data_IF_000752206601
#
_entry.id   IF_000752206601
#
_cell.length_a   1.000
_cell.length_b   1.000
_cell.length_c   1.000
_cell.angle_alpha   90.00
_cell.angle_beta   90.00
_cell.angle_gamma   90.00
#
_symmetry.space_group_name_H-M   'P 1'
#
loop_
_entity.id
_entity.type
_entity.pdbx_description
1 polymer ?
#
# COMPACT_ATOMS: atom_id res chain seq x y z
N UNK A 1 25.08 3.02 6.75
CA UNK A 1 23.89 4.11 6.47
C UNK A 1 22.75 2.33 5.74
N UNK A 2 21.93 2.73 5.27
CA UNK A 2 21.06 1.62 4.72
C UNK A 2 21.81 1.81 3.08
N UNK A 3 21.85 2.75 2.72
CA UNK A 3 22.28 3.31 1.51
C UNK A 3 22.96 4.11 1.04
N UNK A 4 24.63 3.25 0.49
CA UNK A 4 25.92 4.12 0.69
C UNK A 4 25.10 5.45 -0.22
N UNK A 5 26.29 6.55 -0.36
CA UNK A 5 25.99 8.04 -1.07
C UNK A 5 26.03 7.47 -2.62
N UNK A 6 26.87 6.90 -2.78
CA UNK A 6 26.78 6.01 -4.06
C UNK A 6 25.34 5.49 -4.90
N UNK A 7 24.71 5.13 -3.69
CA UNK A 7 23.58 4.06 -3.92
C UNK A 7 22.26 5.16 -4.42
N UNK A 8 21.36 4.55 -5.25
CA UNK A 8 19.90 4.88 -5.69
C UNK A 8 19.22 3.84 -5.07
N UNK A 9 17.96 5.13 -5.05
CA UNK A 9 16.06 4.64 -5.18
C UNK A 9 15.30 4.60 -6.08
N UNK A 10 15.12 3.82 -6.82
CA UNK A 10 14.09 3.96 -7.67
C UNK A 10 12.50 3.62 -7.81
N UNK A 11 11.50 3.97 -7.95
CA UNK A 11 10.25 4.39 -7.52
C UNK A 11 9.72 3.88 -8.86
N UNK A 12 8.84 2.74 -9.35
CA UNK A 12 8.28 2.43 -10.59
C UNK A 12 6.87 2.16 -9.77
N UNK A 13 5.79 2.32 -10.45
CA UNK A 13 4.11 2.36 -10.76
C UNK A 13 3.78 1.52 -11.88
N UNK A 14 2.77 0.90 -11.37
CA UNK A 14 1.73 0.42 -11.94
C UNK A 14 0.50 0.05 -11.70
N UNK A 15 -0.70 -0.80 -12.84
CA UNK A 15 -1.83 -1.57 -12.38
C UNK A 15 -1.50 -2.87 -12.79
N UNK A 16 -1.84 -3.59 -12.00
CA UNK A 16 -2.06 -4.81 -11.37
C UNK A 16 -3.51 -5.43 -11.74
N UNK A 17 -4.01 -6.02 -12.73
CA UNK A 17 -5.44 -6.97 -12.81
C UNK A 17 -5.36 -8.14 -11.56
N UNK A 18 -6.14 -8.13 -10.97
CA UNK A 18 -6.83 -9.29 -10.33
C UNK A 18 -7.53 -10.20 -11.42
N UNK A 19 -7.08 -11.80 -11.16
CA UNK A 19 -7.44 -12.62 -12.18
C UNK A 19 -9.19 -12.95 -11.84
N UNK A 20 -9.48 -12.68 -10.89
CA UNK A 20 -11.13 -12.50 -10.27
C UNK A 20 -11.28 -10.80 -9.49
N UNK A 21 -12.06 -10.34 -9.91
CA UNK A 21 -12.72 -9.28 -8.68
C UNK A 21 -12.70 -9.80 -7.46
N UNK A 22 -12.43 -8.94 -6.48
CA UNK A 22 -12.90 -8.97 -5.16
C UNK A 22 -13.78 -8.27 -4.86
N UNK A 23 -15.18 -8.62 -3.96
CA UNK A 23 -15.93 -7.61 -3.26
C UNK A 23 -15.12 -7.17 -1.94
N UNK A 24 -15.18 -5.56 -2.30
CA UNK A 24 -14.72 -5.07 -0.31
C UNK A 24 -16.19 -5.44 0.16
N UNK A 25 -16.25 -6.45 1.26
CA UNK A 25 -16.51 -6.76 2.36
C UNK A 25 -17.25 -5.68 3.81
N UNK A 26 -15.97 -4.82 2.78
CA UNK A 26 -15.77 -3.51 4.50
C UNK A 26 -17.09 -2.75 4.44
N UNK A 27 -17.64 -2.16 3.77
CA UNK A 27 -18.81 -0.95 3.56
C UNK A 27 -19.96 -1.37 4.53
N UNK A 28 -19.85 -1.08 5.13
CA UNK A 28 -20.72 -0.81 6.82
C UNK A 28 -21.94 -1.43 6.15
N UNK A 29 -22.49 -1.45 7.26
CA UNK A 29 -23.92 -2.56 7.85
C UNK A 29 -25.21 -1.89 7.31
N UNK A 30 -25.12 -1.03 6.52
CA UNK A 30 -26.58 0.26 6.24
C UNK A 30 -26.67 0.92 4.99
N UNK A 31 -25.82 0.62 3.72
CA UNK A 31 -25.97 1.14 2.41
C UNK A 31 -25.92 -0.05 1.14
N UNK A 32 -27.49 -0.67 0.66
CA UNK A 32 -27.51 -1.21 0.01
C UNK A 32 -27.39 -0.68 -1.52
N UNK A 33 -26.10 0.50 -1.61
CA UNK A 33 -26.03 0.96 -2.86
C UNK A 33 -24.85 1.40 -3.99
N UNK A 34 -24.02 0.29 -2.64
CA UNK A 34 -22.26 0.71 -3.35
C UNK A 34 -22.07 -0.16 -2.95
N UNK A 35 -21.81 -1.52 -3.32
CA UNK A 35 -21.05 -2.70 -3.59
C UNK A 35 -19.90 -2.53 -4.69
N UNK A 36 -18.97 -2.02 -3.41
CA UNK A 36 -17.60 -1.41 -4.07
C UNK A 36 -16.85 -2.44 -4.46
N UNK A 37 -16.38 -3.05 -5.93
CA UNK A 37 -15.46 -3.99 -6.36
C UNK A 37 -14.29 -3.58 -6.69
N UNK A 38 -13.19 -3.91 -6.48
CA UNK A 38 -11.86 -3.99 -6.97
C UNK A 38 -11.42 -4.99 -8.12
N UNK A 39 -11.20 -4.68 -8.83
CA UNK A 39 -10.20 -5.29 -10.14
C UNK A 39 -8.77 -5.29 -10.45
N UNK A 40 -8.28 -4.35 -9.67
CA UNK A 40 -7.04 -4.19 -9.84
C UNK A 40 -5.99 -3.33 -8.73
N UNK A 41 -4.90 -3.71 -8.16
CA UNK A 41 -4.28 -2.51 -7.27
C UNK A 41 -3.22 -1.68 -8.25
N UNK A 42 -3.31 -0.92 -7.51
CA UNK A 42 -2.00 0.34 -7.98
C UNK A 42 -0.85 -0.57 -6.61
N UNK A 43 0.37 -0.59 -7.65
CA UNK A 43 1.76 -1.45 -7.29
C UNK A 43 2.20 -0.28 -7.11
N UNK A 44 3.32 -0.48 -6.03
CA UNK A 44 4.29 0.52 -5.80
C UNK A 44 5.34 -0.31 -5.61
N UNK A 45 6.66 -0.30 -6.39
CA UNK A 45 7.92 -1.06 -6.20
C UNK A 45 8.43 0.40 -5.97
N UNK A 46 9.78 0.66 -4.94
CA UNK A 46 10.51 0.77 -4.21
C UNK A 46 11.87 0.08 -3.66
N UNK A 47 12.75 0.51 -5.06
CA UNK A 47 13.91 -0.60 -4.82
C UNK A 47 15.07 0.41 -4.65
N UNK A 48 15.70 -0.21 -3.74
CA UNK A 48 17.53 0.34 -3.09
C UNK A 48 18.44 -0.14 -3.87
N UNK A 49 19.68 0.07 -3.52
CA UNK A 49 20.87 -0.42 -4.03
C UNK A 49 21.59 -0.72 -2.46
N UNK A 50 21.22 -0.85 -1.98
CA UNK A 50 21.26 -0.36 -0.23
C UNK A 50 22.33 -1.69 0.32
N UNK A 51 22.69 -2.16 1.66
CA UNK A 51 23.33 -3.39 1.98
C UNK A 51 22.03 -4.59 1.69
N UNK A 52 20.89 -4.43 1.47
CA UNK A 52 19.52 -5.10 1.87
C UNK A 52 19.68 -5.69 3.27
N UNK A 53 18.69 -6.72 3.32
CA UNK A 53 18.27 -7.48 5.02
C UNK A 53 18.36 -8.94 4.53
N UNK A 54 18.94 -9.35 5.86
CA UNK A 54 19.90 -10.82 6.02
C UNK A 54 18.28 -11.59 6.05
N UNK A 55 17.96 -12.96 5.89
CA UNK A 55 16.78 -13.51 5.68
C UNK A 55 16.47 -14.03 7.42
N UNK A 56 17.43 -14.12 7.97
CA UNK A 56 17.45 -14.04 9.37
C UNK A 56 16.45 -12.87 10.09
N UNK A 57 16.61 -11.61 9.64
CA UNK A 57 15.39 -10.41 10.25
C UNK A 57 14.22 -10.34 9.55
N UNK A 58 14.10 -11.41 8.51
CA UNK A 58 12.45 -10.66 7.37
C UNK A 58 11.33 -10.68 8.21
N UNK A 59 11.09 -11.58 9.05
CA UNK A 59 9.60 -11.62 10.23
C UNK A 59 9.75 -10.96 11.15
N UNK A 60 10.89 -10.25 11.25
CA UNK A 60 11.23 -8.68 12.66
C UNK A 60 11.27 -7.04 11.89
N UNK A 61 11.42 -6.89 10.38
CA UNK A 61 11.42 -5.83 9.96
C UNK A 61 10.23 -5.13 10.13
N UNK A 62 9.40 -5.68 10.69
CA UNK A 62 7.65 -4.67 10.53
C UNK A 62 7.78 -5.09 11.98
N UNK A 63 8.49 -5.19 13.00
CA UNK A 63 8.46 -5.15 14.72
C UNK A 63 8.40 -3.89 14.79
N UNK A 64 7.46 -3.04 15.65
CA UNK A 64 7.83 -1.69 16.11
C UNK A 64 9.65 -1.43 16.96
N UNK A 65 9.97 -0.99 16.37
CA UNK A 65 11.47 -0.41 17.19
C UNK A 65 12.35 -1.35 16.85
N UNK A 66 12.10 -2.10 16.09
CA UNK A 66 13.23 -3.35 15.49
C UNK A 66 14.18 -2.65 14.20
N UNK A 67 15.83 -2.66 14.33
CA UNK A 67 16.55 -1.76 13.79
C UNK A 67 18.11 -2.48 13.95
N UNK A 68 18.41 -2.84 12.44
CA UNK A 68 19.88 -3.17 12.61
C UNK A 68 20.87 -2.06 11.82
N UNK A 69 20.60 -0.64 12.08
CA UNK A 69 21.04 0.10 12.51
C UNK A 69 21.41 1.07 13.41
N UNK A 70 22.74 1.36 13.81
CA UNK A 70 22.99 2.33 15.35
C UNK A 70 22.11 3.31 15.46
N UNK A 71 21.68 4.10 14.86
CA UNK A 71 20.83 5.36 14.34
C UNK A 71 19.39 5.31 14.30
N UNK A 72 18.80 3.92 14.04
CA UNK A 72 17.63 3.91 13.34
C UNK A 72 16.93 3.65 14.25
N UNK A 73 15.38 4.28 14.60
CA UNK A 73 14.12 4.69 15.57
C UNK A 73 13.43 2.86 15.28
N UNK A 74 13.46 2.05 14.01
CA UNK A 74 12.68 1.27 13.65
C UNK A 74 11.29 1.56 13.46
N UNK A 75 10.72 2.79 13.53
CA UNK A 75 9.11 2.91 13.83
C UNK A 75 8.96 3.02 12.10
N UNK A 76 9.55 3.34 11.27
CA UNK A 76 8.76 3.88 9.94
C UNK A 76 8.43 2.52 9.04
N UNK A 77 8.87 1.36 8.93
CA UNK A 77 8.13 0.21 8.36
C UNK A 77 7.10 -0.60 9.32
N UNK A 78 6.96 -0.51 10.79
CA UNK A 78 5.85 -0.60 11.10
C UNK A 78 4.71 0.08 10.80
N UNK A 79 4.74 1.47 10.71
CA UNK A 79 3.94 2.55 10.71
C UNK A 79 3.20 2.86 8.79
N UNK A 80 4.15 2.38 8.38
CA UNK A 80 4.41 1.78 6.48
C UNK A 80 3.28 1.23 6.57
N UNK A 81 3.40 -0.42 7.34
CA UNK A 81 2.39 -1.42 6.93
C UNK A 81 1.09 -0.86 7.26
N UNK A 82 1.22 -0.28 8.86
CA UNK A 82 -0.28 -0.01 9.30
C UNK A 82 -1.01 0.86 8.52
N UNK A 83 -0.33 1.86 7.91
CA UNK A 83 -1.55 2.54 7.03
C UNK A 83 -1.40 2.16 5.76
N UNK A 84 -0.53 1.28 5.01
CA UNK A 84 -1.30 0.38 3.96
C UNK A 84 -2.41 -0.41 4.00
N UNK A 85 -2.29 -1.22 5.44
CA UNK A 85 -3.13 -2.32 5.85
C UNK A 85 -4.69 -1.88 6.24
N UNK A 86 -4.39 -0.09 6.76
CA UNK A 86 -5.54 0.87 7.00
C UNK A 86 -6.47 0.83 5.47
N UNK A 87 -5.40 1.24 4.64
CA UNK A 87 -6.33 1.16 2.88
C UNK A 87 -6.73 -0.03 2.44
N UNK A 88 -6.34 -1.12 2.94
CA UNK A 88 -6.73 -2.50 2.76
C UNK A 88 -5.60 -2.89 1.55
N UNK A 89 -4.71 -2.30 1.59
CA UNK A 89 -3.64 -2.75 0.83
C UNK A 89 -2.60 -3.76 1.34
N UNK A 90 -1.20 -3.83 0.44
CA UNK A 90 -0.51 -5.01 0.93
C UNK A 90 0.77 -4.65 1.06
N UNK A 91 1.85 -4.61 2.39
CA UNK A 91 3.26 -3.74 2.34
C UNK A 91 3.93 -5.17 1.73
N UNK A 92 5.08 -5.32 0.88
CA UNK A 92 5.36 -7.01 1.37
C UNK A 92 7.07 -5.97 0.54
N UNK A 93 7.55 -6.98 0.74
CA UNK A 93 9.06 -6.60 0.15
C UNK A 93 9.95 -8.17 -0.50
N UNK A 94 11.13 -7.61 -1.36
CA UNK A 94 11.98 -8.45 -2.08
C UNK A 94 13.29 -7.86 -1.15
N UNK A 95 14.59 -8.83 -1.09
CA UNK A 95 15.87 -8.02 -0.78
C UNK A 95 16.86 -9.24 -0.68
N UNK A 96 18.08 -8.71 -0.86
CA UNK A 96 19.47 -9.58 -1.05
C UNK A 96 20.19 -8.55 -0.31
N UNK A 97 20.98 -9.54 0.87
CA UNK A 97 22.28 -9.04 1.16
C UNK A 97 23.35 -8.44 -0.10
N UNK A 98 23.76 -7.46 0.00
CA UNK A 98 24.54 -7.03 -1.00
C UNK A 98 23.90 -6.28 -2.23
N UNK A 99 22.49 -6.38 -2.57
CA UNK A 99 22.03 -6.23 -3.69
C UNK A 99 20.97 -4.59 -3.47
N UNK A 100 20.25 -4.80 -2.35
CA UNK A 100 19.58 -3.79 -1.91
C UNK A 100 18.14 -4.38 -1.71
N UNK A 101 17.20 -3.58 -1.71
CA UNK A 101 15.50 -3.71 -1.23
C UNK A 101 15.15 -3.47 -1.93
N UNK A 102 13.54 -4.21 -2.24
CA UNK A 102 12.29 -3.17 -3.21
C UNK A 102 11.22 -3.53 -2.22
N UNK A 103 10.80 -2.76 -1.65
CA UNK A 103 9.60 -2.78 -1.00
C UNK A 103 8.73 -2.46 -2.17
N UNK A 104 7.33 -3.13 -2.15
CA UNK A 104 6.23 -3.45 -2.55
C UNK A 104 4.93 -3.11 -2.37
N UNK A 105 4.40 -2.31 -2.39
CA UNK A 105 3.03 -1.87 -1.74
C UNK A 105 1.88 -1.74 -3.08
N UNK A 106 0.61 -2.66 -2.46
CA UNK A 106 -0.50 -2.59 -3.11
C UNK A 106 -1.66 -2.28 -2.85
N UNK A 107 -2.54 -1.20 -3.56
CA UNK A 107 -3.42 -0.34 -2.98
C UNK A 107 -4.68 -0.24 -3.65
N UNK A 108 -5.81 -1.60 -3.43
CA UNK A 108 -6.91 -1.71 -4.31
C UNK A 108 -7.42 -0.46 -4.85
N UNK A 109 -7.77 -0.64 -6.22
CA UNK A 109 -8.46 0.63 -7.18
C UNK A 109 -9.82 0.18 -6.86
N UNK A 110 -10.80 0.78 -6.68
CA UNK A 110 -11.65 0.37 -6.60
C UNK A 110 -12.35 1.48 -8.25
N UNK A 111 -13.61 0.24 -8.60
CA UNK A 111 -14.15 0.72 -10.12
C UNK A 111 -15.58 0.92 -9.69
N UNK A 112 -16.03 2.24 -10.19
CA UNK A 112 -17.55 1.83 -9.76
C UNK A 112 -18.27 1.14 -10.98
N UNK A 113 -19.11 0.38 -10.59
CA UNK A 113 -19.97 0.14 -11.17
C UNK A 113 -20.26 1.00 -12.37
N UNK A 114 -20.50 0.69 -13.42
CA UNK A 114 -20.64 1.34 -15.06
C UNK A 114 -22.19 1.69 -14.80
N UNK A 115 -22.55 2.92 -14.35
CA UNK A 115 -23.51 2.98 -14.25
C UNK A 115 -24.42 3.77 -12.38
N UNK A 116 -23.32 4.17 -12.51
CA UNK A 116 -23.73 4.63 -11.04
C UNK A 116 -23.32 6.49 -10.88
N UNK A 117 -24.48 6.79 -11.49
CA UNK A 117 -25.00 8.12 -11.78
C UNK A 117 -25.25 8.68 -10.36
N UNK A 118 -23.86 9.29 -10.23
CA UNK A 118 -23.97 10.49 -8.63
C UNK A 118 -25.33 11.07 -9.12
N UNK A 119 -26.36 11.16 -8.43
CA UNK A 119 -27.36 11.69 -8.04
C UNK A 119 -26.72 12.99 -6.93
N UNK A 120 -26.44 14.17 -8.10
CA UNK A 120 -26.39 15.37 -6.94
C UNK A 120 -27.27 15.86 -6.90
N UNK A 121 -28.53 15.56 -5.48
CA UNK A 121 -29.11 16.22 -4.92
C UNK A 121 -29.25 18.03 -4.97
N UNK A 122 -29.03 18.64 -5.76
CA UNK A 122 -29.44 20.42 -5.96
C UNK A 122 -30.63 20.30 -4.70
N UNK A 123 -30.03 20.92 -3.13
CA UNK A 123 -30.73 21.21 -2.15
C UNK A 123 -30.98 22.74 -3.02
N UNK A 124 -32.44 22.67 -3.87
CA UNK A 124 -32.80 24.40 -3.87
C UNK A 124 -33.21 24.65 -2.47
N UNK A 125 -32.91 25.33 -1.69
CA UNK A 125 -33.41 25.86 -0.58
C UNK A 125 -34.25 27.31 -1.01
N UNK A 126 -35.38 27.29 -1.24
CA UNK A 126 -36.30 28.09 -1.61
C UNK A 126 -36.93 28.73 -0.02
N UNK A 127 -37.32 30.20 -0.03
CA UNK A 127 -37.94 30.58 1.21
C UNK A 127 -37.28 31.77 1.27
N UNK A 128 -37.42 32.57 2.08
CA UNK A 128 -38.42 34.17 1.62
C UNK A 128 -38.54 34.90 1.91
#
# INVERSE_FOLDING_TARGET
EAIPLSGSVRVESRREKLLSPLRADFAAEDDRSSRLWFDSYAVVRIADTGKGIPEEVHDRVFYPFFTTKQTGSGVGLPLARKIVEGHQGILDFESQVGRGSTFIVKLPLVTLPEGASMSTQSTETSES
#
